data_IF_136422095075
#
_entry.id   IF_136422095075
#
_cell.length_a   1.000
_cell.length_b   1.000
_cell.length_c   1.000
_cell.angle_alpha   90.00
_cell.angle_beta   90.00
_cell.angle_gamma   90.00
#
_symmetry.space_group_name_H-M   'P 1'
#
loop_
_entity.id
_entity.type
_entity.pdbx_description
1 polymer ?
#
# COMPACT_ATOMS: atom_id res chain seq x y z
N UNK A 1 6.57 -3.46 -26.03
CA UNK A 1 7.37 -2.59 -25.22
C UNK A 1 6.81 -3.05 -23.75
N UNK A 2 7.66 -3.67 -22.95
CA UNK A 2 6.63 -4.64 -21.91
C UNK A 2 6.63 -3.06 -20.96
N UNK A 3 5.06 -3.31 -20.97
CA UNK A 3 5.13 -2.11 -19.32
C UNK A 3 5.22 -2.84 -18.28
N UNK A 4 5.76 -2.85 -17.79
CA UNK A 4 6.27 -2.68 -16.13
C UNK A 4 4.92 -1.75 -15.38
N UNK A 5 4.16 -2.69 -14.91
CA UNK A 5 2.64 -2.12 -14.09
C UNK A 5 3.89 -1.61 -13.26
N UNK A 6 3.76 0.29 -13.01
CA UNK A 6 4.21 1.08 -12.31
C UNK A 6 3.69 1.12 -11.28
N UNK A 7 2.28 0.17 -11.08
CA UNK A 7 1.46 0.01 -9.53
C UNK A 7 1.70 -0.83 -8.43
N UNK A 8 2.60 -2.13 -10.00
CA UNK A 8 2.73 -3.45 -8.95
C UNK A 8 4.02 -3.36 -8.68
N UNK A 9 5.17 -2.39 -9.47
CA UNK A 9 6.82 -2.06 -8.80
C UNK A 9 6.72 -1.47 -7.55
N UNK A 10 5.76 -0.24 -7.94
CA UNK A 10 5.69 0.29 -6.80
C UNK A 10 5.04 0.10 -5.12
N UNK A 11 3.93 -1.17 -5.10
CA UNK A 11 3.70 -2.10 -3.89
C UNK A 11 4.32 -2.52 -3.81
N UNK A 12 5.18 -3.34 -4.10
CA UNK A 12 6.17 -4.52 -4.22
C UNK A 12 7.62 -4.13 -3.36
N UNK A 13 8.30 -2.65 -4.11
CA UNK A 13 9.30 -1.88 -3.15
C UNK A 13 8.64 -1.36 -1.93
N UNK A 14 7.65 -0.50 -1.94
CA UNK A 14 6.95 -0.46 -0.58
C UNK A 14 6.76 -1.11 0.48
N UNK A 15 6.27 -2.70 -0.17
CA UNK A 15 6.28 -3.94 0.77
C UNK A 15 7.48 -3.73 1.57
N UNK A 16 8.64 -4.00 0.53
CA UNK A 16 9.88 -4.47 0.91
C UNK A 16 10.66 -3.51 1.95
N UNK A 17 10.56 -2.12 1.86
CA UNK A 17 10.72 -1.18 3.10
C UNK A 17 10.03 -1.40 4.25
N UNK A 18 8.55 -1.66 4.12
CA UNK A 18 8.15 -1.44 5.25
C UNK A 18 8.17 -2.95 6.25
N UNK A 19 8.98 -3.58 5.46
CA UNK A 19 9.22 -5.19 6.09
C UNK A 19 11.02 -4.84 6.94
N UNK A 20 11.63 -3.70 6.13
CA UNK A 20 12.94 -3.66 6.60
C UNK A 20 12.16 -2.70 8.21
N UNK A 21 11.29 -1.87 8.05
CA UNK A 21 10.82 -0.62 9.05
C UNK A 21 10.38 -1.64 10.31
N UNK A 22 9.79 -2.67 9.57
CA UNK A 22 9.11 -3.75 10.87
C UNK A 22 10.38 -4.27 11.89
N UNK A 23 11.36 -4.68 10.75
CA UNK A 23 12.37 -5.08 11.90
C UNK A 23 13.21 -4.23 12.67
N UNK A 24 13.38 -2.94 11.89
CA UNK A 24 13.85 -2.00 12.91
C UNK A 24 12.97 -1.55 13.84
N UNK A 25 11.72 -1.66 13.84
CA UNK A 25 10.95 -1.25 15.36
C UNK A 25 10.85 -2.56 16.30
N UNK A 26 10.85 -3.89 16.11
CA UNK A 26 10.94 -4.99 16.48
C UNK A 26 12.37 -4.78 17.38
N UNK A 27 13.28 -4.26 17.08
CA UNK A 27 14.62 -3.47 17.75
C UNK A 27 14.14 -3.05 18.90
N UNK A 28 13.99 -2.01 18.54
CA UNK A 28 12.89 -0.91 19.51
C UNK A 28 11.61 -1.23 20.36
N UNK A 29 11.54 -2.70 20.46
CA UNK A 29 10.24 -3.45 21.47
C UNK A 29 9.06 -2.71 20.63
N UNK A 30 8.96 -2.45 19.41
CA UNK A 30 7.68 -1.67 19.56
C UNK A 30 6.70 -2.99 18.10
N UNK A 31 5.63 -3.60 18.64
CA UNK A 31 5.23 -5.19 18.54
C UNK A 31 3.64 -4.80 17.87
N UNK A 32 2.93 -4.11 18.54
CA UNK A 32 1.60 -3.92 17.97
C UNK A 32 1.56 -3.19 16.51
N UNK A 33 1.60 -1.70 16.26
CA UNK A 33 1.51 -1.07 15.17
C UNK A 33 2.39 -1.53 14.21
N UNK A 34 3.51 -2.21 14.43
CA UNK A 34 4.60 -2.44 13.65
C UNK A 34 3.87 -3.85 12.78
N UNK A 35 2.94 -4.54 13.61
CA UNK A 35 2.54 -5.47 12.33
C UNK A 35 1.42 -4.97 12.04
N UNK A 36 0.55 -3.96 12.55
CA UNK A 36 -0.73 -3.29 11.70
C UNK A 36 0.13 -2.97 10.38
N UNK A 37 0.96 -2.33 10.40
CA UNK A 37 1.87 -1.59 9.35
C UNK A 37 2.15 -2.46 8.33
N UNK A 38 2.68 -3.73 8.83
CA UNK A 38 3.53 -5.12 8.03
C UNK A 38 2.28 -5.57 6.86
N UNK A 39 1.05 -5.98 8.14
CA UNK A 39 0.09 -6.63 7.37
C UNK A 39 -0.58 -5.65 6.15
N UNK A 40 -1.26 -4.42 6.66
CA UNK A 40 -1.99 -3.93 5.95
C UNK A 40 -0.90 -3.23 4.55
N UNK A 41 0.12 -2.92 4.34
CA UNK A 41 1.41 -2.37 3.50
C UNK A 41 1.52 -3.83 2.78
N UNK A 42 1.88 -4.89 3.26
CA UNK A 42 1.76 -6.24 2.40
C UNK A 42 0.71 -6.60 1.56
N UNK A 43 -0.35 -6.37 2.29
CA UNK A 43 -1.94 -6.33 1.36
C UNK A 43 -1.83 -5.35 0.17
N UNK A 44 -1.59 -4.27 0.40
CA UNK A 44 -1.69 -3.62 -1.01
C UNK A 44 -1.04 -4.24 -2.21
N UNK A 45 -0.10 -4.58 -2.54
CA UNK A 45 0.66 -6.01 -3.50
C UNK A 45 0.46 -6.70 -3.47
N UNK A 46 0.05 -7.43 -3.04
CA UNK A 46 -1.06 -8.38 -3.06
C UNK A 46 -2.60 -8.58 -3.59
N UNK A 47 -3.11 -7.63 -3.60
CA UNK A 47 -3.94 -7.33 -3.92
C UNK A 47 -4.08 -6.49 -5.61
N UNK A 48 -2.89 -5.53 -5.94
CA UNK A 48 -3.01 -5.36 -6.68
C UNK A 48 -1.92 -6.32 -7.78
N UNK A 49 -1.44 -7.63 -7.40
CA UNK A 49 -1.40 -8.36 -8.46
C UNK A 49 -2.28 -9.37 -8.53
N UNK A 50 -3.20 -9.60 -7.82
CA UNK A 50 -4.64 -9.96 -7.92
C UNK A 50 -5.30 -9.17 -8.88
N UNK A 51 -5.33 -8.25 -8.83
CA UNK A 51 -5.71 -7.85 -9.79
C UNK A 51 -5.26 -7.28 -11.06
N UNK A 52 -3.71 -7.78 -11.61
CA UNK A 52 -3.82 -8.16 -12.45
C UNK A 52 -3.91 -9.20 -13.12
N UNK A 53 -4.12 -10.53 -12.71
CA UNK A 53 -4.29 -11.62 -13.07
C UNK A 53 -6.02 -11.55 -12.85
N UNK A 54 -6.98 -10.63 -13.21
CA UNK A 54 -8.34 -10.55 -12.78
C UNK A 54 -8.98 -11.09 -14.18
N UNK A 55 -9.95 -11.66 -14.08
CA UNK A 55 -10.92 -12.18 -14.64
C UNK A 55 -11.69 -11.13 -15.74
N UNK A 56 -12.03 -10.38 -15.27
CA UNK A 56 -12.58 -9.21 -16.03
C UNK A 56 -12.18 -8.00 -15.31
N UNK A 57 -12.95 -6.84 -16.24
CA UNK A 57 -12.89 -5.59 -15.65
C UNK A 57 -13.30 -5.21 -14.09
N UNK A 58 -14.87 -5.72 -14.19
CA UNK A 58 -15.62 -5.48 -12.91
C UNK A 58 -14.42 -6.28 -11.40
N UNK A 59 -13.72 -7.61 -11.68
CA UNK A 59 -13.19 -7.68 -10.86
C UNK A 59 -11.46 -7.35 -10.47
N UNK A 60 -11.20 -6.92 -11.89
CA UNK A 60 -9.86 -6.05 -11.94
C UNK A 60 -10.30 -4.83 -10.57
N UNK A 61 -11.36 -3.86 -10.69
CA UNK A 61 -11.47 -2.70 -9.92
C UNK A 61 -12.12 -3.51 -8.61
N UNK A 62 -12.67 -4.50 -8.27
CA UNK A 62 -12.84 -4.41 -7.11
C UNK A 62 -11.26 -4.97 -6.30
N UNK A 63 -10.38 -5.98 -6.56
CA UNK A 63 -9.30 -5.56 -6.31
C UNK A 63 -8.37 -4.92 -6.21
N UNK A 64 -8.85 -3.91 -7.14
CA UNK A 64 -7.84 -2.54 -7.15
C UNK A 64 -8.75 -1.72 -5.52
N UNK A 65 -9.20 -1.86 -5.50
CA UNK A 65 -10.40 -0.97 -4.69
C UNK A 65 -10.36 -2.01 -3.02
N UNK A 66 -9.73 -2.78 -3.25
CA UNK A 66 -9.44 -3.04 -1.67
C UNK A 66 -7.96 -3.13 -1.59
N UNK A 67 -7.02 -2.86 -2.47
CA UNK A 67 -5.56 -2.54 -2.49
C UNK A 67 -5.74 -0.89 -1.94
N UNK A 68 -7.06 -0.47 -2.57
CA UNK A 68 -7.04 1.48 -2.28
C UNK A 68 -7.27 1.17 -0.53
N UNK A 69 -8.42 0.23 0.01
CA UNK A 69 -8.49 0.62 1.43
C UNK A 69 -7.64 0.33 2.50
N UNK A 70 -6.60 -0.53 2.13
CA UNK A 70 -5.27 -1.38 2.70
C UNK A 70 -4.34 -0.11 2.63
N UNK A 71 -3.86 0.45 1.44
CA UNK A 71 -3.43 1.63 1.75
C UNK A 71 -3.77 2.76 2.43
N UNK A 72 -5.09 2.91 2.42
CA UNK A 72 -5.46 3.82 3.58
C UNK A 72 -5.35 3.92 5.19
N UNK A 73 -5.68 2.37 5.08
CA UNK A 73 -4.96 1.82 6.42
C UNK A 73 -3.82 2.03 6.51
N UNK A 74 -3.18 1.76 6.01
CA UNK A 74 -1.61 1.70 6.26
C UNK A 74 -1.48 2.88 6.49
N UNK A 75 -1.60 3.80 5.95
CA UNK A 75 -1.22 5.56 6.28
C UNK A 75 -1.51 5.64 7.54
N UNK A 76 -2.65 5.19 7.77
CA UNK A 76 -3.06 5.69 9.36
C UNK A 76 -2.70 5.10 10.18
N UNK A 77 -2.08 4.04 10.21
CA UNK A 77 -0.69 3.40 11.28
C UNK A 77 0.72 4.17 11.09
N UNK A 78 0.95 4.28 10.10
CA UNK A 78 2.34 5.47 9.52
C UNK A 78 1.91 6.60 10.38
N UNK A 79 0.73 7.35 10.83
CA UNK A 79 0.39 8.99 11.44
C UNK A 79 0.60 8.07 12.42
N UNK A 80 -0.39 7.15 13.17
CA UNK A 80 -0.05 6.47 14.62
C UNK A 80 1.37 6.75 14.95
N UNK A 81 1.93 5.76 14.00
CA UNK A 81 3.17 5.59 14.37
C UNK A 81 4.46 7.20 14.45
N UNK A 82 4.25 7.78 13.24
CA UNK A 82 5.01 9.27 13.74
C UNK A 82 4.62 10.15 14.57
N UNK A 83 3.34 9.92 15.30
CA UNK A 83 2.64 10.84 16.35
C UNK A 83 2.66 10.23 17.69
N UNK A 84 2.81 9.22 17.91
CA UNK A 84 3.08 8.27 19.51
C UNK A 84 4.03 8.09 20.23
N UNK A 85 5.43 8.93 19.23
CA UNK A 85 6.92 8.54 19.77
C UNK A 85 6.83 7.04 20.47
N UNK A 86 6.53 6.46 19.70
CA UNK A 86 6.62 4.89 19.94
C UNK A 86 8.57 4.64 19.21
N UNK A 87 8.90 5.06 18.48
CA UNK A 87 10.03 5.08 17.77
C UNK A 87 10.68 6.19 17.81
N UNK A 88 12.12 6.38 17.19
CA UNK A 88 12.52 7.69 17.15
C UNK A 88 13.38 7.69 15.32
N UNK A 89 12.50 6.63 14.64
CA UNK A 89 12.85 6.12 12.93
C UNK A 89 12.19 7.43 12.61
N UNK A 90 12.39 8.22 11.68
CA UNK A 90 11.57 9.20 11.05
C UNK A 90 10.55 8.20 9.93
N UNK A 91 9.38 8.43 9.76
CA UNK A 91 8.29 7.92 8.93
C UNK A 91 8.16 8.66 7.88
N UNK A 92 8.49 9.95 7.67
CA UNK A 92 7.85 10.77 6.65
C UNK A 92 8.10 10.46 5.72
N UNK A 93 9.41 9.90 5.44
CA UNK A 93 9.56 8.71 4.12
C UNK A 93 7.99 8.21 3.20
N UNK A 94 7.71 7.36 4.54
CA UNK A 94 7.19 5.98 4.32
C UNK A 94 5.45 6.81 4.12
N UNK A 95 5.05 7.46 4.74
CA UNK A 95 3.93 8.69 4.32
C UNK A 95 3.77 9.27 3.32
N UNK A 96 5.11 9.92 2.75
CA UNK A 96 5.03 10.61 1.38
C UNK A 96 5.35 9.33 0.29
N UNK A 97 5.62 8.13 0.53
CA UNK A 97 5.52 6.81 -0.54
C UNK A 97 3.68 6.67 -0.39
N UNK A 98 3.37 6.40 0.57
CA UNK A 98 2.35 5.82 0.55
C UNK A 98 0.88 6.71 0.21
N UNK A 99 1.26 7.58 0.56
CA UNK A 99 0.27 8.65 -0.41
C UNK A 99 0.58 8.81 -2.26
N UNK A 100 2.01 8.34 -2.13
CA UNK A 100 1.73 8.58 -3.94
C UNK A 100 0.94 7.31 -4.40
N UNK A 101 1.09 5.82 -3.62
CA UNK A 101 0.57 4.48 -4.20
C UNK A 101 -0.93 5.40 -3.73
N UNK A 102 -1.18 5.82 -2.93
CA UNK A 102 -2.96 6.10 -2.56
C UNK A 102 -3.45 6.50 -4.32
N UNK A 103 -2.92 7.67 -4.55
CA UNK A 103 -2.77 8.53 -5.75
C UNK A 103 -3.06 7.84 -6.54
N UNK A 104 -2.07 6.79 -7.14
CA UNK A 104 -2.02 5.77 -8.41
C UNK A 104 -2.84 4.70 -8.14
N UNK A 105 -3.75 4.49 -7.65
CA UNK A 105 -4.43 3.01 -7.08
C UNK A 105 -5.66 4.73 -7.17
N UNK A 106 -5.91 5.39 -7.36
CA UNK A 106 -7.48 6.03 -7.09
C UNK A 106 -7.65 6.35 -8.22
N UNK A 107 -6.67 7.14 -9.00
CA UNK A 107 -6.79 7.33 -10.52
C UNK A 107 -7.24 6.07 -11.27
N UNK A 108 -6.31 4.69 -11.05
CA UNK A 108 -6.58 3.57 -11.66
C UNK A 108 -7.94 3.46 -11.47
N UNK A 109 -8.44 3.16 -10.67
CA UNK A 109 -9.72 2.84 -10.38
C UNK A 109 -10.32 3.65 -10.59
N UNK A 110 -10.57 5.04 -10.89
CA UNK A 110 -11.75 6.18 -11.76
C UNK A 110 -11.72 5.82 -13.04
N UNK A 111 -10.36 5.69 -13.29
CA UNK A 111 -10.13 5.76 -15.22
C UNK A 111 -10.83 4.24 -15.38
N UNK A 112 -10.93 3.48 -14.91
CA UNK A 112 -11.31 1.89 -15.05
C UNK A 112 -12.71 2.07 -14.83
N UNK A 113 -13.13 2.79 -13.98
CA UNK A 113 -14.61 3.00 -13.88
C UNK A 113 -15.43 3.35 -15.06
N UNK A 114 -14.57 4.47 -15.53
CA UNK A 114 -15.28 5.19 -16.73
C UNK A 114 -15.24 4.70 -18.27
N UNK A 115 -14.68 3.52 -18.18
CA UNK A 115 -14.06 2.22 -19.34
C UNK A 115 -15.39 1.28 -19.61
N UNK A 116 -16.03 1.14 -18.27
CA UNK A 116 -17.35 0.32 -18.30
C UNK A 116 -19.12 1.11 -18.28
N UNK A 117 -18.82 2.40 -18.04
CA UNK A 117 -19.81 3.52 -18.41
C UNK A 117 -19.84 3.81 -20.11
N UNK A 118 -19.04 3.79 -20.77
CA UNK A 118 -18.95 3.94 -22.09
C UNK A 118 -19.16 2.29 -23.15
#
# INVERSE_FOLDING_TARGET
MKNDNLIAVKTFEFSLTIIQLFVELKRENEYIISKQVLRSSTSIGANVEEAIAAQSKRDFINKMSIASKEARETKYWLRLLDKSELTKIPITTYLIEIEHIINIITKIIKTSHESITK
#
